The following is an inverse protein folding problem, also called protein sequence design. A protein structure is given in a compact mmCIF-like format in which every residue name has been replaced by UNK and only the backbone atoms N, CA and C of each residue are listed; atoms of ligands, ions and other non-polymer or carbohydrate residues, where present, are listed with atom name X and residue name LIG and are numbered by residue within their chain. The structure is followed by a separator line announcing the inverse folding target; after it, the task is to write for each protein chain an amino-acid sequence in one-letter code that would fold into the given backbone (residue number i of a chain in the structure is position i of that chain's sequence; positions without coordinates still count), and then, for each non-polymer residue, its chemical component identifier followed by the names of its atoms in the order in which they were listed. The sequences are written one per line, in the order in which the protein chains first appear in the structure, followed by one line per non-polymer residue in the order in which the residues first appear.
data_IF_434209137389
#
_entry.id   IF_434209137389
#
_cell.length_a   1.000
_cell.length_b   1.000
_cell.length_c   1.000
_cell.angle_alpha   90.00
_cell.angle_beta   90.00
_cell.angle_gamma   90.00
#
_symmetry.space_group_name_H-M   'P 1'
#
loop_
_entity.id
_entity.type
_entity.pdbx_description
1 polymer ?
#
# COMPACT_ATOMS: atom_id res chain seq x y z
N UNK A 1 47.24 -106.27 -15.94
CA UNK A 1 46.80 -108.36 -16.55
C UNK A 1 46.85 -109.20 -15.21
N UNK A 2 45.82 -109.40 -15.18
CA UNK A 2 45.09 -110.53 -14.60
C UNK A 2 44.46 -111.67 -15.70
N UNK A 3 45.46 -112.61 -15.71
CA UNK A 3 45.17 -113.97 -16.33
C UNK A 3 43.41 -114.87 -15.50
N UNK A 4 42.90 -114.60 -16.12
CA UNK A 4 41.24 -115.71 -16.16
C UNK A 4 41.69 -117.06 -17.04
N UNK A 5 42.34 -117.92 -16.70
CA UNK A 5 42.30 -119.29 -16.90
C UNK A 5 41.72 -120.22 -16.31
N UNK A 6 39.93 -120.07 -17.42
CA UNK A 6 39.29 -120.86 -16.78
C UNK A 6 39.22 -121.88 -17.58
N UNK A 7 39.34 -123.16 -17.52
CA UNK A 7 39.07 -124.37 -18.33
C UNK A 7 37.81 -124.92 -18.14
N UNK A 8 36.99 -124.40 -19.03
CA UNK A 8 35.58 -124.75 -19.42
C UNK A 8 36.10 -125.92 -20.46
N UNK A 9 35.58 -127.12 -19.97
CA UNK A 9 35.35 -128.22 -21.17
C UNK A 9 34.57 -128.24 -22.34
N UNK A 10 34.90 -128.27 -23.41
CA UNK A 10 33.92 -128.25 -24.75
C UNK A 10 33.63 -129.14 -24.99
N UNK A 11 32.21 -129.77 -24.61
CA UNK A 11 31.55 -131.21 -25.60
C UNK A 11 30.38 -130.83 -25.95
N UNK A 12 30.54 -130.36 -27.17
CA UNK A 12 29.71 -130.04 -28.16
C UNK A 12 28.39 -131.20 -28.55
N UNK A 13 27.42 -131.48 -28.15
CA UNK A 13 26.48 -132.60 -28.77
C UNK A 13 25.25 -131.86 -29.99
N UNK A 14 25.04 -132.37 -30.62
CA UNK A 14 23.87 -132.17 -32.02
C UNK A 14 22.79 -132.45 -31.10
N UNK A 15 22.07 -131.48 -30.73
CA UNK A 15 20.48 -131.81 -30.61
C UNK A 15 20.45 -132.49 -29.20
N UNK A 16 20.58 -131.41 -27.89
CA UNK A 16 19.55 -131.56 -26.75
C UNK A 16 20.39 -131.40 -26.21
N UNK A 17 21.22 -130.68 -24.98
CA UNK A 17 21.10 -130.55 -23.66
C UNK A 17 22.92 -130.42 -23.23
N UNK A 18 23.36 -129.31 -22.56
CA UNK A 18 24.89 -129.20 -21.55
C UNK A 18 24.55 -130.13 -20.96
N UNK A 19 25.07 -131.15 -20.06
CA UNK A 19 25.16 -131.50 -18.49
C UNK A 19 26.60 -131.03 -18.19
N UNK A 20 26.63 -130.21 -17.24
CA UNK A 20 27.81 -129.98 -16.28
C UNK A 20 27.96 -131.14 -15.34
N UNK A 21 29.09 -131.84 -15.34
CA UNK A 21 29.70 -132.77 -14.53
C UNK A 21 29.11 -132.58 -13.27
N UNK A 22 29.37 -133.94 -12.57
CA UNK A 22 29.28 -134.03 -10.96
C UNK A 22 28.03 -133.44 -10.02
N UNK A 23 27.04 -132.65 -10.80
CA UNK A 23 25.99 -131.70 -10.15
C UNK A 23 24.62 -132.06 -10.70
N UNK A 24 24.52 -132.41 -11.67
CA UNK A 24 23.02 -133.18 -12.34
C UNK A 24 22.19 -132.04 -12.39
N UNK A 25 22.37 -131.08 -13.08
CA UNK A 25 22.13 -129.76 -13.56
C UNK A 25 21.94 -129.74 -14.69
N UNK A 26 20.66 -130.67 -15.33
CA UNK A 26 20.68 -130.49 -16.98
C UNK A 26 20.57 -129.35 -17.67
N UNK A 27 20.77 -128.61 -18.04
CA UNK A 27 20.86 -127.43 -19.07
C UNK A 27 19.67 -127.92 -20.25
N UNK A 28 18.56 -127.32 -19.91
CA UNK A 28 18.00 -127.29 -21.22
C UNK A 28 18.19 -126.08 -22.37
N UNK A 29 19.57 -126.00 -22.81
CA UNK A 29 20.17 -125.16 -23.49
C UNK A 29 19.04 -124.02 -24.71
N UNK A 30 17.94 -124.58 -24.90
CA UNK A 30 17.28 -123.41 -26.17
C UNK A 30 16.56 -122.48 -24.74
N UNK A 31 15.95 -122.96 -23.73
CA UNK A 31 15.28 -122.00 -22.73
C UNK A 31 15.49 -120.82 -22.52
N UNK A 32 17.16 -121.08 -21.75
CA UNK A 32 17.44 -120.30 -21.03
C UNK A 32 18.28 -119.48 -21.92
N UNK A 33 18.87 -119.76 -22.83
CA UNK A 33 19.34 -119.29 -23.88
C UNK A 33 18.33 -118.12 -24.50
N UNK A 34 17.17 -118.69 -25.20
CA UNK A 34 15.98 -117.75 -24.94
C UNK A 34 15.93 -116.38 -24.03
N UNK A 35 15.49 -117.27 -23.44
CA UNK A 35 15.52 -116.05 -22.09
C UNK A 35 16.35 -114.59 -21.84
N UNK A 36 17.68 -115.56 -21.95
CA UNK A 36 18.95 -114.20 -21.62
C UNK A 36 18.40 -113.67 -23.15
N UNK A 37 18.69 -114.03 -24.81
CA UNK A 37 18.59 -113.17 -25.41
C UNK A 37 17.46 -112.06 -25.38
N UNK A 38 15.92 -112.86 -25.33
CA UNK A 38 15.16 -111.69 -25.10
C UNK A 38 15.47 -110.25 -23.87
N UNK A 39 16.06 -111.01 -23.03
CA UNK A 39 16.56 -109.92 -21.84
C UNK A 39 17.60 -109.46 -22.50
N UNK A 40 18.53 -109.53 -23.01
CA UNK A 40 19.29 -108.64 -23.83
C UNK A 40 19.26 -107.27 -24.71
N UNK A 41 17.83 -108.13 -25.33
CA UNK A 41 16.82 -107.16 -26.19
C UNK A 41 16.18 -106.25 -25.75
N UNK A 42 15.32 -106.58 -24.47
CA UNK A 42 14.69 -105.60 -23.24
C UNK A 42 16.04 -104.31 -23.37
N UNK A 43 16.89 -105.40 -23.03
CA UNK A 43 18.15 -103.84 -22.18
C UNK A 43 18.04 -103.13 -23.48
N UNK A 44 18.78 -104.05 -24.99
CA UNK A 44 18.60 -103.20 -26.19
C UNK A 44 17.55 -101.88 -26.05
N UNK A 45 16.55 -102.35 -25.96
CA UNK A 45 14.86 -101.23 -26.29
C UNK A 45 15.02 -100.50 -25.03
N UNK A 46 15.57 -100.65 -23.47
CA UNK A 46 15.67 -99.67 -22.69
C UNK A 46 16.68 -98.73 -23.24
N UNK A 47 18.00 -99.36 -23.22
CA UNK A 47 18.94 -98.28 -23.53
C UNK A 47 19.05 -96.89 -24.42
N UNK A 48 18.00 -97.72 -25.77
CA UNK A 48 17.68 -96.84 -26.77
C UNK A 48 16.53 -95.69 -25.93
N UNK A 49 15.86 -96.08 -25.43
CA UNK A 49 14.65 -95.33 -25.13
C UNK A 49 15.30 -94.39 -23.83
N UNK A 50 16.38 -94.85 -22.97
CA UNK A 50 17.08 -93.69 -21.98
C UNK A 50 17.86 -92.70 -23.31
N UNK A 51 18.89 -92.99 -24.04
CA UNK A 51 18.95 -92.10 -24.71
C UNK A 51 17.96 -91.34 -25.55
N UNK A 52 17.05 -91.60 -25.73
CA UNK A 52 15.76 -90.71 -26.61
C UNK A 52 15.57 -89.83 -25.33
N UNK A 53 15.27 -90.68 -23.83
CA UNK A 53 14.89 -89.47 -22.88
C UNK A 53 15.86 -88.81 -22.90
N UNK A 54 17.07 -88.36 -22.58
CA UNK A 54 18.33 -87.76 -22.13
C UNK A 54 18.43 -86.78 -23.35
N UNK A 55 18.39 -87.06 -24.85
CA UNK A 55 18.46 -86.43 -25.71
C UNK A 55 17.27 -85.15 -25.48
N UNK A 56 15.76 -85.49 -25.33
CA UNK A 56 14.77 -84.96 -25.29
C UNK A 56 15.00 -84.09 -24.04
N UNK A 57 15.50 -84.12 -22.42
CA UNK A 57 15.60 -83.77 -21.33
C UNK A 57 16.88 -82.58 -21.81
N UNK A 58 17.91 -83.10 -22.76
CA UNK A 58 18.73 -82.22 -22.98
C UNK A 58 17.82 -80.69 -23.28
N UNK A 59 17.31 -80.80 -24.48
CA UNK A 59 16.99 -80.08 -25.77
C UNK A 59 15.80 -78.97 -24.39
N UNK A 60 15.12 -79.55 -23.85
CA UNK A 60 14.13 -79.14 -22.73
C UNK A 60 15.20 -77.80 -21.46
N UNK A 61 16.06 -78.20 -20.92
CA UNK A 61 17.12 -77.52 -20.31
C UNK A 61 17.58 -76.77 -21.36
N UNK A 62 17.99 -76.79 -22.55
CA UNK A 62 18.51 -75.97 -23.63
C UNK A 62 17.30 -74.97 -23.54
N UNK A 63 16.49 -75.21 -24.05
CA UNK A 63 15.05 -73.64 -24.10
C UNK A 63 14.70 -73.50 -22.78
N UNK A 64 14.80 -73.97 -21.64
CA UNK A 64 14.60 -73.14 -20.25
C UNK A 64 15.38 -72.43 -19.88
N UNK A 65 17.01 -72.91 -20.45
CA UNK A 65 17.85 -71.87 -20.32
C UNK A 65 17.69 -70.56 -21.68
N UNK A 66 17.62 -71.00 -22.78
CA UNK A 66 17.21 -69.50 -23.24
C UNK A 66 15.93 -68.90 -23.37
N UNK A 67 14.96 -69.44 -22.74
CA UNK A 67 14.23 -68.49 -22.33
C UNK A 67 13.84 -67.74 -21.28
N UNK A 68 14.84 -68.09 -20.08
CA UNK A 68 15.33 -67.87 -18.45
C UNK A 68 16.99 -66.97 -19.35
N UNK A 69 17.16 -66.74 -19.92
CA UNK A 69 18.36 -65.69 -20.38
C UNK A 69 17.59 -64.88 -20.88
N UNK A 70 16.81 -64.36 -21.71
CA UNK A 70 16.03 -63.67 -22.69
C UNK A 70 15.40 -62.70 -21.52
N UNK A 71 14.64 -63.61 -20.79
CA UNK A 71 14.10 -62.59 -19.33
C UNK A 71 14.95 -62.17 -18.51
N UNK A 72 16.21 -63.02 -18.71
CA UNK A 72 17.27 -61.55 -17.42
C UNK A 72 17.37 -60.55 -17.92
N UNK A 73 17.92 -60.79 -19.53
CA UNK A 73 17.95 -60.18 -20.19
C UNK A 73 17.06 -58.57 -20.15
N UNK A 74 15.93 -59.13 -20.65
CA UNK A 74 14.61 -57.55 -20.58
C UNK A 74 14.53 -57.23 -18.95
N UNK A 75 14.65 -58.18 -17.86
CA UNK A 75 14.72 -57.65 -16.84
C UNK A 75 15.75 -56.30 -16.18
N UNK A 76 17.00 -57.27 -16.87
CA UNK A 76 18.00 -55.93 -16.91
C UNK A 76 18.01 -54.31 -17.33
N UNK A 77 17.31 -54.81 -18.39
CA UNK A 77 17.42 -53.46 -19.99
C UNK A 77 16.03 -52.71 -18.31
N UNK A 78 14.69 -52.96 -18.16
CA UNK A 78 13.84 -52.27 -17.49
C UNK A 78 14.73 -52.00 -16.51
N UNK A 79 15.17 -52.34 -15.67
CA UNK A 79 15.79 -52.02 -13.70
C UNK A 79 16.82 -50.99 -15.13
N UNK A 80 17.93 -50.83 -15.47
CA UNK A 80 18.33 -49.86 -16.54
C UNK A 80 17.79 -48.70 -16.68
N UNK A 81 16.92 -48.66 -17.24
CA UNK A 81 15.80 -47.86 -17.47
C UNK A 81 15.03 -47.01 -16.64
N UNK A 82 14.49 -47.84 -15.66
CA UNK A 82 14.05 -47.09 -14.43
C UNK A 82 14.80 -46.52 -13.27
N UNK A 83 16.41 -46.76 -13.23
CA UNK A 83 17.31 -46.59 -12.57
C UNK A 83 17.61 -45.23 -13.35
N UNK A 84 17.65 -45.03 -15.04
CA UNK A 84 17.62 -43.66 -15.40
C UNK A 84 16.63 -42.60 -15.42
N UNK A 85 15.35 -43.13 -15.46
CA UNK A 85 14.29 -42.88 -15.21
C UNK A 85 14.23 -41.90 -13.66
N UNK A 86 14.48 -42.39 -12.42
CA UNK A 86 14.85 -42.44 -10.99
C UNK A 86 15.61 -41.06 -11.26
N UNK A 87 17.04 -40.97 -11.58
CA UNK A 87 18.22 -40.11 -11.62
C UNK A 87 17.24 -38.87 -12.20
N UNK A 88 16.79 -38.39 -13.17
CA UNK A 88 16.38 -37.78 -13.96
C UNK A 88 15.14 -37.37 -12.89
N UNK A 89 14.61 -37.99 -12.23
CA UNK A 89 13.56 -37.11 -11.50
C UNK A 89 13.85 -37.00 -9.63
N UNK A 90 15.37 -37.47 -9.93
CA UNK A 90 16.15 -36.29 -8.39
C UNK A 90 16.48 -35.48 -8.65
N UNK A 91 16.63 -35.47 -9.74
CA UNK A 91 17.28 -33.80 -10.37
C UNK A 91 16.16 -32.84 -10.57
N UNK A 92 15.09 -33.62 -10.91
CA UNK A 92 13.89 -32.41 -11.29
C UNK A 92 13.38 -32.07 -9.93
N UNK A 93 13.90 -33.00 -9.08
CA UNK A 93 13.25 -32.34 -7.68
C UNK A 93 13.80 -31.49 -6.65
N UNK A 94 15.54 -31.60 -7.09
CA UNK A 94 16.12 -30.98 -6.43
C UNK A 94 16.31 -29.54 -7.26
N UNK A 95 16.12 -29.05 -8.52
CA UNK A 95 15.81 -28.14 -9.51
C UNK A 95 14.51 -27.49 -8.48
N UNK A 96 13.31 -28.00 -8.69
CA UNK A 96 11.60 -27.32 -7.79
C UNK A 96 12.08 -26.85 -6.81
N UNK A 97 13.01 -27.90 -5.56
CA UNK A 97 13.51 -27.28 -4.36
C UNK A 97 14.39 -26.11 -4.54
N UNK A 98 15.06 -25.90 -5.07
CA UNK A 98 15.55 -24.34 -5.52
C UNK A 98 15.15 -23.63 -5.92
N UNK A 99 14.08 -23.50 -7.27
CA UNK A 99 12.74 -22.89 -7.15
C UNK A 99 11.99 -22.17 -6.19
N UNK A 100 11.96 -23.51 -5.39
CA UNK A 100 10.53 -22.66 -4.04
C UNK A 100 11.88 -21.86 -2.96
N UNK A 101 12.72 -22.26 -3.25
CA UNK A 101 13.69 -21.52 -1.93
C UNK A 101 14.12 -20.36 -2.56
N UNK A 102 14.24 -19.90 -3.60
CA UNK A 102 14.07 -18.75 -4.13
C UNK A 102 12.97 -18.04 -4.26
N UNK A 103 11.92 -18.54 -4.51
CA UNK A 103 10.30 -17.75 -4.78
C UNK A 103 10.09 -17.58 -3.34
N UNK A 104 10.21 -18.01 -2.15
CA UNK A 104 10.48 -17.79 -0.99
C UNK A 104 11.16 -16.66 -0.18
N UNK A 105 12.12 -16.74 -0.87
CA UNK A 105 13.49 -15.25 -0.54
C UNK A 105 12.40 -13.95 -1.33
N UNK A 106 12.24 -14.00 -2.29
CA UNK A 106 11.44 -12.98 -3.13
C UNK A 106 10.15 -12.31 -2.86
N UNK A 107 9.48 -13.67 -2.14
CA UNK A 107 8.40 -13.26 -1.37
C UNK A 107 8.76 -12.36 -0.14
N UNK A 108 9.37 -13.10 0.82
CA UNK A 108 9.98 -11.94 2.11
C UNK A 108 10.56 -10.52 1.46
N UNK A 109 11.29 -10.52 0.11
CA UNK A 109 11.57 -9.36 -0.04
C UNK A 109 10.73 -8.25 -0.39
N UNK A 110 9.89 -8.75 -1.42
CA UNK A 110 8.66 -8.00 -1.55
C UNK A 110 7.65 -7.50 -1.05
N UNK A 111 7.56 -8.56 0.34
CA UNK A 111 6.52 -8.47 1.64
C UNK A 111 7.20 -6.72 2.43
N UNK A 112 8.85 -7.12 2.06
CA UNK A 112 9.61 -6.09 3.85
C UNK A 112 9.37 -4.69 2.59
N UNK A 113 9.64 -4.57 1.39
CA UNK A 113 9.50 -3.22 0.10
C UNK A 113 8.23 -3.10 0.45
N UNK A 114 6.97 -3.42 0.61
CA UNK A 114 5.55 -3.12 0.60
C UNK A 114 5.20 -2.68 1.94
N UNK A 115 5.89 -3.06 2.51
CA UNK A 115 5.77 -2.90 3.87
C UNK A 115 6.54 -0.86 4.62
N UNK A 116 7.34 -1.13 4.02
CA UNK A 116 8.21 0.31 3.73
C UNK A 116 7.61 1.23 2.90
N UNK A 117 6.90 0.75 1.97
CA UNK A 117 6.40 1.84 1.09
C UNK A 117 4.79 2.53 1.58
N UNK A 118 4.30 1.82 2.43
CA UNK A 118 3.10 1.74 3.10
C UNK A 118 3.36 2.94 4.44
N UNK A 119 4.54 2.66 5.11
CA UNK A 119 5.10 3.45 5.89
C UNK A 119 5.42 4.59 5.43
N UNK A 120 6.39 5.20 4.11
CA UNK A 120 6.42 6.53 3.64
C UNK A 120 5.26 7.02 3.46
N UNK A 121 4.41 5.98 2.68
CA UNK A 121 2.97 6.99 2.38
C UNK A 121 2.03 7.36 3.59
N UNK A 122 2.24 6.82 4.71
CA UNK A 122 1.10 7.10 5.40
C UNK A 122 2.08 8.53 6.50
N UNK A 123 3.78 9.00 5.95
CA UNK A 123 4.56 10.13 6.89
C UNK A 123 3.59 10.94 5.86
N UNK A 124 4.10 10.98 4.43
CA UNK A 124 4.10 12.03 3.26
C UNK A 124 2.22 12.06 3.86
N UNK A 125 1.34 11.46 3.85
CA UNK A 125 0.30 11.82 4.02
C UNK A 125 -0.29 12.55 5.06
N UNK A 126 0.35 12.67 6.33
CA UNK A 126 0.39 13.00 7.32
C UNK A 126 0.92 14.45 6.89
N UNK A 127 2.23 14.25 6.36
CA UNK A 127 2.93 16.20 6.38
C UNK A 127 2.00 16.81 5.25
N UNK A 128 1.19 16.29 4.52
CA UNK A 128 0.61 16.67 3.57
C UNK A 128 -0.75 17.44 3.92
N UNK A 129 -1.71 16.46 5.14
CA UNK A 129 -2.52 17.18 6.11
C UNK A 129 -2.10 18.15 6.82
N UNK A 130 -1.00 17.82 7.64
CA UNK A 130 -0.33 19.24 7.89
C UNK A 130 0.14 20.61 7.59
N UNK A 131 0.92 20.32 6.35
CA UNK A 131 0.68 21.63 5.37
C UNK A 131 -0.50 22.04 4.74
N UNK A 132 -1.61 21.60 4.79
CA UNK A 132 -2.84 21.73 4.24
C UNK A 132 -3.86 22.80 5.49
N UNK A 133 -3.36 22.01 7.00
CA UNK A 133 -3.99 23.07 7.98
C UNK A 133 -3.29 24.23 8.05
N UNK A 134 -1.94 24.00 7.88
CA UNK A 134 -0.98 25.86 7.75
C UNK A 134 -1.32 26.15 6.68
N UNK A 135 -1.75 26.05 5.63
CA UNK A 135 -2.76 26.86 4.10
C UNK A 135 -3.85 27.49 4.91
N UNK A 136 -4.49 26.79 5.40
CA UNK A 136 -6.05 27.15 5.85
C UNK A 136 -5.44 28.08 7.00
N UNK A 137 -4.86 27.86 7.47
CA UNK A 137 -4.31 29.50 8.99
C UNK A 137 -3.93 30.50 8.27
N UNK A 138 -3.11 30.00 7.15
CA UNK A 138 -2.76 31.45 6.46
C UNK A 138 -3.57 32.31 5.82
N UNK A 139 -4.94 31.47 4.85
CA UNK A 139 -6.31 32.00 4.31
C UNK A 139 -6.73 33.18 5.21
N UNK A 140 -6.82 32.08 6.29
CA UNK A 140 -7.56 33.00 7.97
C UNK A 140 -7.12 34.20 8.28
N UNK A 141 -5.56 34.10 8.45
CA UNK A 141 -4.60 35.24 8.45
C UNK A 141 -5.03 36.22 7.79
N UNK A 142 -4.51 35.90 6.47
CA UNK A 142 -4.88 37.08 4.89
C UNK A 142 -6.46 37.63 5.14
N UNK A 143 -7.41 37.19 5.14
CA UNK A 143 -8.90 37.28 5.14
C UNK A 143 -8.63 38.40 6.40
N UNK A 144 -8.52 38.05 7.84
CA UNK A 144 -8.59 38.99 8.75
C UNK A 144 -7.59 40.53 8.78
N UNK A 145 -6.29 40.49 7.77
CA UNK A 145 -5.56 41.47 7.25
C UNK A 145 -5.85 42.30 6.89
N UNK A 146 -7.03 42.06 5.71
CA UNK A 146 -7.53 42.57 4.60
C UNK A 146 -8.86 43.12 4.84
N UNK A 147 -9.53 42.57 6.12
CA UNK A 147 -10.55 43.57 6.34
C UNK A 147 -10.31 44.71 7.64
N UNK A 148 -8.91 44.27 7.68
CA UNK A 148 -8.80 45.43 8.80
C UNK A 148 -7.46 46.63 8.04
N UNK A 149 -7.74 46.28 6.78
CA UNK A 149 -7.32 47.25 6.00
C UNK A 149 -8.43 48.43 5.04
N UNK A 150 -9.93 47.74 5.43
CA UNK A 150 -10.74 47.87 4.83
C UNK A 150 -11.47 49.27 5.76
N UNK A 151 -11.28 48.08 7.11
CA UNK A 151 -11.60 49.39 8.22
C UNK A 151 -10.67 50.33 8.59
N UNK A 152 -9.12 50.64 8.24
CA UNK A 152 -8.60 51.29 8.33
C UNK A 152 -8.70 52.44 7.02
N UNK A 153 -9.20 52.08 5.60
CA UNK A 153 -8.98 52.62 4.85
C UNK A 153 -10.54 53.20 4.88
N UNK A 154 -11.74 53.50 5.74
CA UNK A 154 -12.92 53.52 6.16
C UNK A 154 -12.19 54.90 6.71
N UNK A 155 -11.50 54.34 7.97
CA UNK A 155 -11.20 55.38 9.12
C UNK A 155 -10.67 56.73 8.48
N UNK A 156 -9.84 56.50 7.94
CA UNK A 156 -8.79 57.50 6.94
C UNK A 156 -9.91 58.53 6.13
N UNK A 157 -10.71 58.05 5.46
CA UNK A 157 -11.58 58.60 4.88
C UNK A 157 -12.37 59.49 5.96
N UNK A 158 -13.09 59.38 7.08
CA UNK A 158 -13.62 60.00 8.13
C UNK A 158 -12.97 60.64 8.59
N UNK A 159 -11.36 60.48 8.73
CA UNK A 159 -10.83 61.47 9.27
C UNK A 159 -10.36 62.74 8.31
N UNK A 160 -10.13 62.29 6.73
CA UNK A 160 -9.98 63.46 6.00
C UNK A 160 -11.57 64.15 5.84
N UNK A 161 -12.58 63.77 6.03
CA UNK A 161 -13.55 64.25 5.96
C UNK A 161 -14.02 65.61 7.36
N UNK A 162 -13.34 65.35 8.42
CA UNK A 162 -13.23 66.08 9.44
C UNK A 162 -12.45 67.18 9.31
N UNK A 163 -11.16 66.60 9.06
CA UNK A 163 -10.10 67.54 8.87
C UNK A 163 -10.67 68.63 7.51
N UNK A 164 -11.49 68.47 6.39
CA UNK A 164 -12.34 69.17 5.78
C UNK A 164 -12.81 70.00 6.59
N UNK A 165 -14.08 70.01 6.90
CA UNK A 165 -14.64 70.82 8.22
C UNK A 165 -14.37 71.46 8.58
N UNK A 166 -13.24 71.12 9.74
CA UNK A 166 -12.34 71.65 10.57
C UNK A 166 -11.58 73.14 9.98
N UNK A 167 -11.11 72.67 8.43
CA UNK A 167 -10.64 74.00 7.39
C UNK A 167 -11.55 74.95 7.12
N UNK A 168 -12.80 74.29 7.13
CA UNK A 168 -13.96 75.22 6.82
C UNK A 168 -14.08 76.05 8.09
N UNK A 169 -14.42 75.63 9.08
CA UNK A 169 -14.62 76.11 10.16
C UNK A 169 -13.78 77.52 10.63
N UNK A 170 -12.07 76.98 10.78
CA UNK A 170 -11.13 77.74 10.75
C UNK A 170 -11.21 78.66 10.06
N UNK A 171 -11.37 78.99 8.36
CA UNK A 171 -12.05 79.66 7.47
C UNK A 171 -12.92 80.76 8.11
N UNK A 172 -14.03 80.44 8.37
CA UNK A 172 -15.08 81.10 8.93
C UNK A 172 -14.78 81.63 9.96
N UNK A 173 -13.98 81.48 11.18
CA UNK A 173 -13.40 81.80 11.89
C UNK A 173 -12.57 83.20 12.23
N UNK A 174 -11.47 82.88 11.32
CA UNK A 174 -11.06 83.69 10.66
C UNK A 174 -11.70 85.12 10.27
N UNK A 175 -12.33 84.74 9.43
CA UNK A 175 -13.64 86.05 8.51
C UNK A 175 -14.14 86.91 9.41
N UNK A 176 -14.73 85.92 10.38
CA UNK A 176 -15.47 86.87 11.78
C UNK A 176 -14.70 87.76 12.80
N UNK A 177 -13.63 86.65 12.75
CA UNK A 177 -12.43 87.89 13.70
C UNK A 177 -12.05 89.39 12.75
N UNK A 178 -11.93 88.78 11.46
CA UNK A 178 -11.68 90.23 10.44
C UNK A 178 -12.79 91.08 10.71
N UNK A 179 -13.58 91.01 10.59
CA UNK A 179 -15.10 91.34 10.57
C UNK A 179 -15.21 91.99 12.15
N UNK A 180 -15.04 91.51 13.33
CA UNK A 180 -15.19 92.01 14.15
C UNK A 180 -13.95 93.22 14.65
N UNK A 181 -13.05 92.92 14.44
CA UNK A 181 -11.89 93.52 14.13
C UNK A 181 -11.86 95.08 13.29
N UNK A 182 -12.55 95.41 12.11
CA UNK A 182 -13.19 96.41 11.64
C UNK A 182 -14.13 97.12 12.15
N UNK A 183 -15.48 96.39 13.11
CA UNK A 183 -16.27 97.07 13.87
C UNK A 183 -15.85 97.71 15.19
N UNK A 184 -15.15 96.90 15.61
CA UNK A 184 -14.05 97.36 16.91
C UNK A 184 -13.38 99.11 16.43
N UNK A 185 -12.88 99.09 15.57
CA UNK A 185 -11.86 100.44 14.53
C UNK A 185 -12.98 101.50 14.67
N UNK A 186 -13.77 100.67 13.77
CA UNK A 186 -15.15 101.80 13.30
C UNK A 186 -15.81 102.36 14.95
N UNK A 187 -16.34 101.29 16.11
CA UNK A 187 -16.65 102.18 17.34
C UNK A 187 -15.24 103.03 17.66
N UNK A 188 -14.22 102.70 18.03
CA UNK A 188 -13.16 103.26 17.93
C UNK A 188 -12.62 104.73 17.73
N UNK A 189 -13.40 105.12 16.34
CA UNK A 189 -13.38 105.99 15.29
C UNK A 189 -14.58 106.79 16.09
N UNK A 190 -15.69 106.47 16.23
CA UNK A 190 -17.11 107.00 16.76
C UNK A 190 -16.45 107.70 18.30
N UNK A 191 -16.29 106.86 18.84
CA UNK A 191 -15.69 107.06 20.48
C UNK A 191 -15.30 108.42 20.68
N UNK A 192 -14.10 108.88 19.57
CA UNK A 192 -13.04 109.72 19.63
C UNK A 192 -13.70 111.03 18.76
N UNK A 193 -14.68 110.74 17.49
CA UNK A 193 -15.91 111.51 17.33
C UNK A 193 -16.33 112.43 18.05
N UNK A 194 -17.10 111.50 19.03
CA UNK A 194 -18.05 111.81 19.99
C UNK A 194 -17.30 112.86 21.29
N UNK A 195 -16.34 111.93 21.35
CA UNK A 195 -15.30 112.93 22.73
C UNK A 195 -15.16 114.42 22.08
N UNK A 196 -14.26 114.37 21.05
CA UNK A 196 -14.08 116.02 20.14
C UNK A 196 -15.22 117.02 20.54
N UNK A 197 -16.57 116.13 20.14
CA UNK A 197 -17.72 117.16 20.06
C UNK A 197 -17.87 117.75 21.75
N UNK A 198 -17.65 116.63 22.66
CA UNK A 198 -17.66 116.93 24.10
C UNK A 198 -16.98 117.83 24.44
N UNK A 199 -15.56 117.89 24.19
CA UNK A 199 -14.03 118.23 24.68
C UNK A 199 -13.92 119.78 25.14
N UNK A 200 -14.78 120.53 23.84
CA UNK A 200 -15.20 122.44 23.93
C UNK A 200 -16.46 121.93 24.40
N UNK A 201 -17.23 121.40 25.12
CA UNK A 201 -18.61 121.59 25.41
C UNK A 201 -18.53 122.48 26.83
N UNK A 202 -18.97 123.05 27.48
CA UNK A 202 -18.77 123.88 28.22
C UNK A 202 -19.67 123.18 29.27
N UNK A 203 -19.43 122.56 30.51
CA UNK A 203 -20.60 122.51 31.48
C UNK A 203 -22.14 123.62 31.51
N UNK A 204 -23.00 122.85 31.50
CA UNK A 204 -24.25 123.42 31.28
C UNK A 204 -24.32 124.42 32.23
N UNK A 205 -24.94 125.81 31.65
CA UNK A 205 -24.83 126.51 32.62
C UNK A 205 -25.78 126.91 33.99
N UNK A 206 -25.90 127.07 35.08
CA UNK A 206 -26.68 127.30 36.14
C UNK A 206 -28.20 128.09 35.57
N UNK A 207 -27.82 128.92 34.67
CA UNK A 207 -29.14 129.70 34.12
C UNK A 207 -29.31 128.61 32.66
N UNK A 208 -29.06 127.56 32.25
CA UNK A 208 -29.44 126.97 30.65
C UNK A 208 -30.34 125.90 31.53
N UNK A 209 -29.35 125.03 33.33
CA UNK A 209 -29.89 124.11 33.75
C UNK A 209 -31.45 125.05 34.44
N UNK A 210 -31.40 126.46 34.98
CA UNK A 210 -32.89 126.68 35.71
C UNK A 210 -33.90 126.96 34.72
N UNK A 211 -33.49 127.02 33.22
CA UNK A 211 -34.39 126.97 31.75
C UNK A 211 -35.08 125.90 31.53
N UNK A 212 -34.28 124.66 32.02
CA UNK A 212 -34.79 123.09 31.71
C UNK A 212 -36.02 123.38 32.14
N UNK A 213 -36.97 122.85 31.53
CA UNK A 213 -38.51 122.58 31.99
C UNK A 213 -38.52 121.24 32.11
N UNK A 214 -38.44 121.45 34.13
CA UNK A 214 -38.65 120.67 34.79
C UNK A 214 -39.97 119.85 35.52
N UNK A 215 -41.02 121.42 35.03
CA UNK A 215 -42.18 120.85 34.91
C UNK A 215 -42.71 119.64 33.60
N UNK A 216 -42.87 118.47 34.47
CA UNK A 216 -43.55 117.64 33.57
C UNK A 216 -44.82 118.14 33.08
N UNK A 217 -45.16 118.30 31.85
CA UNK A 217 -46.40 119.25 31.38
C UNK A 217 -48.00 118.14 31.62
N UNK A 218 -48.66 119.09 32.16
CA UNK A 218 -50.26 117.96 32.71
C UNK A 218 -50.61 117.71 31.54
N UNK A 219 -49.88 117.60 30.59
CA UNK A 219 -50.96 116.93 29.05
C UNK A 219 -50.41 115.67 29.38
N UNK A 220 -51.78 114.79 29.69
CA UNK A 220 -51.94 113.69 29.30
C UNK A 220 -51.59 112.44 30.91
N UNK A 221 -51.62 112.47 31.98
CA UNK A 221 -52.62 111.55 32.58
C UNK A 221 -53.53 110.90 32.69
N UNK A 222 -53.43 110.31 31.09
CA UNK A 222 -54.35 109.38 30.70
C UNK A 222 -53.97 108.11 31.77
N UNK A 223 -54.51 107.90 32.63
CA UNK A 223 -54.13 106.38 33.12
C UNK A 223 -54.29 104.92 32.06
N UNK A 224 -52.89 104.64 31.59
CA UNK A 224 -53.10 103.89 30.98
C UNK A 224 -53.11 102.18 31.69
N UNK A 225 -54.62 101.99 31.34
CA UNK A 225 -55.11 100.63 32.28
C UNK A 225 -53.78 99.39 31.44
N UNK A 226 -53.51 98.92 32.89
CA UNK A 226 -52.39 97.93 32.73
C UNK A 226 -52.80 96.73 31.76
N UNK A 227 -51.95 95.91 30.60
CA UNK A 227 -52.55 95.06 29.64
C UNK A 227 -51.72 93.49 30.93
N UNK A 228 -52.13 93.00 31.49
CA UNK A 228 -51.95 91.56 31.97
C UNK A 228 -50.70 91.20 31.72
N UNK A 229 -49.60 90.48 32.40
CA UNK A 229 -48.38 89.64 31.88
C UNK A 229 -48.77 88.24 31.59
N UNK A 230 -48.95 88.11 30.07
CA UNK A 230 -48.85 86.33 29.32
C UNK A 230 -47.39 86.21 29.45
N UNK A 231 -47.58 85.63 30.27
CA UNK A 231 -46.05 84.69 30.99
C UNK A 231 -46.70 83.26 29.57
N UNK A 232 -45.57 82.65 29.33
CA UNK A 232 -45.46 81.82 27.92
C UNK A 232 -44.52 81.11 27.64
N UNK A 233 -44.06 80.34 28.34
CA UNK A 233 -43.00 78.54 28.15
C UNK A 233 -42.34 79.03 26.68
N UNK A 234 -41.42 78.75 26.58
CA UNK A 234 -40.34 77.32 26.86
C UNK A 234 -40.97 76.18 26.21
N UNK A 235 -39.89 75.77 24.77
CA UNK A 235 -40.00 74.36 24.42
C UNK A 235 -38.98 74.62 23.87
#
# INVERSE_FOLDING_TARGET
MGLFTSKIALSVIAGGGLTLGALGLTFGGSDTLQAATSNVKDFGERLVQFENNENSLLQKIGLIKEDAGTKIANAKAEIDKLTGEKAELETTVTDLQTQVSGLEADIAELTASLETEKGNHAETQAALDAKTAEYNTKVAELETANQKIADLNTAIKVAEQKMGEADDLVTELEAEIERANQEVEAHGQAVEAEKAKTENAQPVTQEEIDAIDTTVGDDDASPVESPESTEGTQE
#
